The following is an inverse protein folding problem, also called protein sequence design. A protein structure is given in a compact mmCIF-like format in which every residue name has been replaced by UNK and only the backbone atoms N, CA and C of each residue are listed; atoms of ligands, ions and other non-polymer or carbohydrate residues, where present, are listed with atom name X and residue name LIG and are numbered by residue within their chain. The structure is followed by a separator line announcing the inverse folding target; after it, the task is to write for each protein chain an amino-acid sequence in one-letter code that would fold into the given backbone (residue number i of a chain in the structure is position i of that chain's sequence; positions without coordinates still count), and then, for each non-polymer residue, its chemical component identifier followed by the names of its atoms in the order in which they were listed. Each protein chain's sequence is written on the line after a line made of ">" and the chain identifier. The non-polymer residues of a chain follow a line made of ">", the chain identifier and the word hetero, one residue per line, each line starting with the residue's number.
data_IF_767804573348
#
_entry.id   IF_767804573348
#
_cell.length_a   1.000
_cell.length_b   1.000
_cell.length_c   1.000
_cell.angle_alpha   90.00
_cell.angle_beta   90.00
_cell.angle_gamma   90.00
#
_symmetry.space_group_name_H-M   'P 1'
#
loop_
_entity.id
_entity.type
_entity.pdbx_description
1 polymer ?
#
# COMPACT_ATOMS: atom_id res chain seq x y z
N UNK A 1 21.15 1.68 -27.35
CA UNK A 1 21.47 1.05 -25.86
C UNK A 1 20.26 0.87 -25.04
N UNK A 2 20.13 -0.27 -24.31
CA UNK A 2 19.22 -0.91 -23.82
C UNK A 2 18.59 -0.53 -22.67
N UNK A 3 17.57 0.33 -22.49
CA UNK A 3 16.87 0.93 -21.53
C UNK A 3 17.12 0.26 -20.12
N UNK A 4 18.13 0.60 -19.16
CA UNK A 4 18.11 -0.37 -17.98
C UNK A 4 16.88 -0.23 -17.43
N UNK A 5 15.99 -1.03 -17.23
CA UNK A 5 15.06 -2.07 -16.28
C UNK A 5 14.96 -1.09 -15.01
N UNK A 6 14.12 -0.70 -14.29
CA UNK A 6 13.99 -0.37 -12.54
C UNK A 6 13.83 -1.85 -12.36
N UNK A 7 14.26 -2.25 -11.49
CA UNK A 7 14.34 -3.70 -10.92
C UNK A 7 12.62 -3.74 -10.24
N UNK A 8 12.21 -5.21 -10.75
CA UNK A 8 11.26 -5.10 -9.57
C UNK A 8 10.89 -5.25 -8.08
N UNK A 9 10.53 -4.48 -7.43
CA UNK A 9 10.29 -5.13 -6.19
C UNK A 9 9.54 -6.71 -5.86
N UNK A 10 9.68 -7.35 -4.93
CA UNK A 10 9.37 -8.63 -4.70
C UNK A 10 9.23 -8.51 -3.55
N UNK A 11 7.67 -8.92 -2.52
CA UNK A 11 7.19 -9.20 -1.10
C UNK A 11 6.36 -9.94 -1.36
N UNK A 12 6.38 -11.02 -0.20
CA UNK A 12 5.55 -12.32 -0.26
C UNK A 12 4.83 -11.90 1.30
N UNK A 13 3.53 -12.18 1.40
CA UNK A 13 3.44 -12.20 2.52
C UNK A 13 1.57 -13.13 2.56
N UNK A 14 0.96 -13.30 4.00
CA UNK A 14 0.04 -14.08 4.54
C UNK A 14 -0.93 -13.40 4.39
N UNK A 15 -1.94 -14.34 4.02
CA UNK A 15 -3.20 -14.30 3.99
C UNK A 15 -4.17 -15.42 3.90
N UNK A 16 -5.24 -14.81 5.12
CA UNK A 16 -6.01 -16.29 5.77
C UNK A 16 -7.20 -16.85 4.67
N UNK A 17 -7.32 -16.20 3.80
CA UNK A 17 -8.52 -16.59 2.83
C UNK A 17 -7.31 -15.96 1.12
N UNK A 18 -7.63 -17.01 0.27
CA UNK A 18 -6.89 -16.43 -1.19
C UNK A 18 -8.43 -16.14 -1.90
N UNK A 19 -9.65 -16.17 -1.74
CA UNK A 19 -10.42 -15.69 -2.57
C UNK A 19 -10.94 -14.42 -2.18
N UNK A 20 -10.63 -14.14 -0.41
CA UNK A 20 -10.72 -12.70 -0.27
C UNK A 20 -9.78 -11.75 -0.86
N UNK A 21 -8.28 -12.25 -0.85
CA UNK A 21 -7.48 -12.01 -1.37
C UNK A 21 -7.52 -11.28 -3.08
N UNK A 22 -7.83 -11.87 -3.40
CA UNK A 22 -8.07 -12.10 -4.73
C UNK A 22 -8.87 -10.51 -5.13
N UNK A 23 -10.25 -10.77 -4.55
CA UNK A 23 -11.20 -9.42 -4.44
C UNK A 23 -10.44 -8.30 -4.09
N UNK A 24 -9.82 -7.84 -2.75
CA UNK A 24 -9.40 -7.30 -2.27
C UNK A 24 -8.16 -6.27 -3.36
N UNK A 25 -7.58 -7.09 -4.00
CA UNK A 25 -6.35 -6.86 -4.34
C UNK A 25 -6.66 -6.52 -6.26
N UNK A 26 -7.63 -7.63 -6.95
CA UNK A 26 -7.73 -7.48 -7.86
C UNK A 26 -9.01 -6.16 -8.47
N UNK A 27 -10.15 -6.72 -7.15
CA UNK A 27 -11.53 -5.55 -7.35
C UNK A 27 -11.45 -4.47 -6.91
N UNK A 28 -10.70 -4.17 -5.87
CA UNK A 28 -10.14 -2.79 -5.04
C UNK A 28 -8.98 -2.13 -5.54
N UNK A 29 -8.21 -2.92 -5.25
CA UNK A 29 -6.87 -1.94 -5.45
C UNK A 29 -6.43 -2.01 -6.99
N UNK A 30 -7.21 -2.96 -7.79
CA UNK A 30 -6.77 -3.01 -9.21
C UNK A 30 -6.08 -3.53 -9.97
N UNK A 31 -5.10 -4.55 -8.71
CA UNK A 31 -4.17 -5.09 -9.39
C UNK A 31 -4.59 -6.19 -10.68
N UNK A 32 -4.01 -6.61 -11.45
CA UNK A 32 -3.87 -8.15 -12.30
C UNK A 32 -3.50 -9.28 -11.39
N UNK A 33 -4.63 -10.82 -11.04
CA UNK A 33 -3.80 -11.86 -10.90
C UNK A 33 -2.89 -12.26 -12.04
N UNK A 34 -1.61 -12.92 -11.70
CA UNK A 34 -0.92 -13.73 -12.10
C UNK A 34 -0.83 -15.37 -12.04
N UNK A 35 0.31 -15.89 -11.60
CA UNK A 35 0.17 -17.53 -11.44
C UNK A 35 -0.28 -17.54 -10.30
N UNK A 36 -0.65 -18.69 -9.93
CA UNK A 36 -1.67 -19.49 -8.72
C UNK A 36 -1.89 -20.25 -8.79
N UNK A 37 -2.12 -20.95 -7.31
CA UNK A 37 -1.92 -22.43 -6.90
C UNK A 37 -3.22 -22.10 -6.04
N UNK A 38 -3.37 -23.44 -5.23
CA UNK A 38 -4.53 -23.62 -3.76
C UNK A 38 -3.54 -23.17 -2.92
N UNK A 39 -2.18 -22.92 -2.79
CA UNK A 39 -1.72 -22.01 -1.63
C UNK A 39 -1.09 -20.70 -2.06
N UNK A 40 -1.35 -20.21 -3.04
CA UNK A 40 -0.78 -19.16 -3.35
C UNK A 40 -1.09 -18.19 -4.46
N UNK A 41 -1.38 -17.33 -4.77
CA UNK A 41 -1.56 -16.31 -5.85
C UNK A 41 -0.93 -15.04 -6.08
N UNK A 42 -0.24 -14.71 -7.34
CA UNK A 42 0.91 -13.81 -7.85
C UNK A 42 -0.27 -12.52 -8.12
N UNK A 43 0.30 -11.45 -7.70
CA UNK A 43 -0.75 -10.11 -8.11
C UNK A 43 0.54 -9.05 -8.86
N UNK A 44 0.02 -8.53 -10.24
CA UNK A 44 0.77 -7.32 -10.47
C UNK A 44 0.82 -6.42 -9.31
N UNK A 45 1.30 -5.78 -8.66
CA UNK A 45 0.61 -4.15 -7.89
C UNK A 45 1.23 -3.62 -8.45
N UNK A 46 1.07 -2.25 -9.16
CA UNK A 46 2.10 -1.39 -9.85
C UNK A 46 3.19 -1.55 -10.48
N UNK A 47 2.91 -2.88 -11.22
CA UNK A 47 4.16 -3.09 -12.01
C UNK A 47 5.50 -4.15 -10.93
N UNK A 48 5.19 -4.02 -9.43
CA UNK A 48 5.69 -4.99 -8.53
C UNK A 48 4.92 -6.00 -8.43
N UNK A 49 5.83 -7.46 -7.89
CA UNK A 49 5.41 -8.43 -7.68
C UNK A 49 5.11 -8.23 -5.81
N UNK A 50 3.85 -9.25 -6.17
CA UNK A 50 3.36 -9.69 -4.69
C UNK A 50 3.00 -10.75 -4.93
N UNK A 51 2.81 -11.61 -3.80
CA UNK A 51 2.57 -13.08 -3.43
C UNK A 51 1.93 -13.43 -2.27
N UNK A 52 0.12 -13.38 -2.55
CA UNK A 52 0.03 -13.73 -1.27
C UNK A 52 -0.11 -15.45 -0.78
N UNK A 53 0.32 -15.79 0.06
CA UNK A 53 0.65 -17.34 0.62
C UNK A 53 -0.83 -17.24 2.24
N UNK A 54 -1.23 -18.63 1.37
CA UNK A 54 -2.38 -18.96 2.53
C UNK A 54 -1.56 -19.58 3.26
N UNK A 55 -1.70 -19.16 4.98
CA UNK A 55 -1.48 -19.44 6.24
C UNK A 55 -2.76 -19.36 6.76
N UNK A 56 -2.86 -20.47 8.27
CA UNK A 56 -3.40 -20.65 9.05
C UNK A 56 -4.15 -19.43 9.53
N UNK A 57 -5.21 -19.22 10.37
CA UNK A 57 -5.29 -17.62 10.66
C UNK A 57 -4.42 -17.61 12.40
N UNK A 58 -4.12 -18.82 13.05
CA UNK A 58 -3.58 -18.76 13.87
C UNK A 58 -2.00 -18.66 13.88
N UNK A 59 -1.49 -18.51 12.37
CA UNK A 59 0.38 -18.36 12.38
C UNK A 59 -0.03 -17.17 11.89
N UNK A 60 -1.00 -16.40 11.60
CA UNK A 60 -1.01 -14.74 11.09
C UNK A 60 -0.63 -13.50 12.41
N UNK A 61 0.66 -13.16 12.08
CA UNK A 61 1.00 -12.33 13.57
C UNK A 61 0.33 -10.57 13.62
N UNK A 62 0.10 -10.34 14.55
CA UNK A 62 -0.54 -8.81 15.00
C UNK A 62 0.46 -7.97 14.23
N UNK A 63 0.37 -6.88 13.76
CA UNK A 63 1.09 -5.89 13.86
C UNK A 63 1.41 -4.98 15.03
N UNK A 64 2.63 -4.29 15.15
CA UNK A 64 2.66 -3.95 15.98
C UNK A 64 2.70 -2.14 15.65
N UNK A 65 2.67 -1.13 16.22
CA UNK A 65 2.08 0.07 15.77
C UNK A 65 3.03 1.17 16.65
N UNK A 66 3.67 2.20 15.94
CA UNK A 66 4.53 3.31 15.79
C UNK A 66 3.36 4.51 16.02
N UNK A 67 3.76 5.75 16.62
CA UNK A 67 3.28 7.13 17.09
C UNK A 67 3.55 7.72 15.96
N UNK A 68 2.75 7.98 14.76
CA UNK A 68 2.71 9.11 13.64
C UNK A 68 1.57 9.81 13.78
N UNK A 69 2.15 11.29 14.15
CA UNK A 69 0.88 12.46 13.62
C UNK A 69 -0.17 12.24 14.50
N UNK A 70 -0.44 11.70 15.65
CA UNK A 70 -0.88 11.07 16.55
C UNK A 70 -1.70 9.98 16.08
N UNK A 71 -1.57 9.25 15.23
CA UNK A 71 -1.83 7.55 14.25
C UNK A 71 -1.18 6.52 14.97
N UNK A 72 -1.73 5.34 15.32
CA UNK A 72 -1.05 4.49 15.72
C UNK A 72 -0.61 3.31 14.07
N UNK A 73 0.31 4.17 13.35
CA UNK A 73 0.30 3.56 12.01
C UNK A 73 1.22 2.10 12.48
N UNK A 74 0.72 0.89 11.78
CA UNK A 74 1.57 -0.51 11.91
C UNK A 74 2.53 -0.24 11.53
N UNK A 75 3.59 -1.15 12.24
CA UNK A 75 5.02 -1.28 11.90
C UNK A 75 5.01 -1.99 10.56
N UNK A 76 4.30 -3.16 10.35
CA UNK A 76 4.33 -3.51 9.07
C UNK A 76 3.51 -3.65 8.18
N UNK A 77 4.02 -2.64 7.15
CA UNK A 77 3.15 -2.20 6.28
C UNK A 77 3.52 -1.73 4.54
N UNK A 78 2.93 -2.33 3.99
CA UNK A 78 3.36 -2.12 2.19
C UNK A 78 2.87 -1.33 1.51
N UNK A 79 3.23 -0.40 0.29
CA UNK A 79 2.23 0.22 -0.63
C UNK A 79 3.23 0.94 -1.77
N UNK A 80 2.71 1.70 -2.11
CA UNK A 80 3.05 2.41 -3.40
C UNK A 80 3.25 4.01 -3.26
N UNK A 81 4.22 4.84 -3.78
CA UNK A 81 4.57 6.12 -3.61
C UNK A 81 4.02 6.78 -4.99
N UNK A 82 2.37 7.58 -4.92
CA UNK A 82 2.03 7.48 -6.52
C UNK A 82 2.39 8.56 -6.71
N UNK A 83 1.93 9.31 -8.29
CA UNK A 83 1.93 11.06 -8.43
C UNK A 83 0.52 11.94 -7.47
N UNK A 84 0.61 12.66 -7.50
CA UNK A 84 -0.55 13.42 -6.16
C UNK A 84 -1.84 13.43 -7.33
N UNK A 85 -2.03 13.04 -8.57
CA UNK A 85 -3.11 13.34 -9.52
C UNK A 85 -3.33 11.72 -9.68
N UNK A 86 -2.67 10.47 -9.71
CA UNK A 86 -3.10 9.25 -9.32
C UNK A 86 -3.64 8.82 -7.57
N UNK A 87 -3.32 9.84 -6.78
CA UNK A 87 -3.58 9.37 -5.63
C UNK A 87 -5.12 9.71 -5.57
N UNK A 88 -4.86 11.04 -6.14
CA UNK A 88 -6.63 11.82 -5.93
C UNK A 88 -7.62 10.14 -6.98
N UNK A 89 -7.45 9.98 -7.78
CA UNK A 89 -7.98 9.01 -8.47
C UNK A 89 -8.21 7.67 -7.70
N UNK A 90 -7.12 6.91 -7.07
CA UNK A 90 -7.09 6.02 -6.56
C UNK A 90 -8.00 6.38 -4.89
N UNK A 91 -7.79 7.17 -4.13
CA UNK A 91 -8.87 7.74 -2.91
C UNK A 91 -10.64 7.53 -3.42
N UNK A 92 -10.42 7.78 -4.84
CA UNK A 92 -11.74 8.02 -5.44
C UNK A 92 -12.09 6.34 -5.63
N UNK A 93 -11.51 5.67 -6.35
CA UNK A 93 -11.50 4.01 -6.37
C UNK A 93 -11.87 3.58 -5.20
N UNK A 94 -11.57 3.44 -3.63
CA UNK A 94 -10.96 3.34 -2.88
C UNK A 94 -12.45 3.55 -2.03
N UNK A 95 -13.05 4.66 -1.83
CA UNK A 95 -14.07 5.37 -1.66
C UNK A 95 -15.39 4.74 -2.42
N UNK A 96 -15.08 4.92 -3.77
CA UNK A 96 -16.64 3.88 -4.64
C UNK A 96 -16.50 2.51 -4.12
N UNK A 97 -15.59 1.68 -3.14
CA UNK A 97 -15.64 -0.09 -3.11
C UNK A 97 -15.76 0.35 -1.78
N UNK A 98 -16.22 1.32 -1.13
CA UNK A 98 -16.86 1.19 0.21
C UNK A 98 -15.78 0.87 1.03
N UNK A 99 -14.95 1.08 0.80
CA UNK A 99 -13.67 0.54 1.65
C UNK A 99 -13.11 1.33 3.14
N UNK A 100 -13.09 0.30 4.22
CA UNK A 100 -12.76 1.28 5.16
C UNK A 100 -11.27 1.88 5.45
N UNK A 101 -11.12 2.62 6.01
CA UNK A 101 -9.71 3.81 5.90
C UNK A 101 -9.29 3.30 7.32
N UNK A 102 -8.20 2.50 7.73
CA UNK A 102 -7.66 2.38 8.90
C UNK A 102 -7.01 4.15 9.15
N UNK A 103 -6.51 4.72 8.05
CA UNK A 103 -6.31 5.98 8.32
C UNK A 103 -6.64 6.77 7.35
N UNK A 104 -7.88 7.97 7.57
CA UNK A 104 -8.46 8.46 6.23
C UNK A 104 -7.24 9.16 5.65
N UNK A 105 -7.38 9.30 3.58
CA UNK A 105 -6.59 10.65 3.76
C UNK A 105 -6.67 11.69 4.54
N UNK A 106 -4.90 11.94 4.65
CA UNK A 106 -4.84 13.43 5.17
C UNK A 106 -3.67 14.00 4.52
N UNK A 107 -3.51 15.05 5.04
CA UNK A 107 -2.30 16.16 4.22
C UNK A 107 -1.24 16.16 5.39
N UNK A 108 0.21 15.71 5.04
CA UNK A 108 1.00 16.21 5.62
C UNK A 108 2.41 17.48 5.49
N UNK A 109 2.80 18.13 6.12
CA UNK A 109 3.51 19.09 6.35
C UNK A 109 2.65 20.31 4.79
N UNK A 110 2.11 20.53 5.39
CA UNK A 110 1.03 21.41 4.09
C UNK A 110 1.73 23.18 3.75
N UNK A 111 1.68 23.15 2.90
CA UNK A 111 2.48 24.49 2.96
C UNK A 111 4.35 24.25 2.78
N UNK A 112 4.59 23.00 3.32
CA UNK A 112 5.91 22.90 3.05
C UNK A 112 6.52 22.45 2.22
N UNK A 113 7.82 22.33 2.69
CA UNK A 113 8.96 21.30 0.90
C UNK A 113 8.18 20.24 1.32
N UNK A 114 7.86 19.20 1.83
CA UNK A 114 7.54 17.94 2.08
C UNK A 114 6.33 17.52 2.01
N UNK A 115 5.27 18.48 1.66
CA UNK A 115 4.39 18.03 1.56
C UNK A 115 3.69 17.57 1.16
N UNK A 116 2.48 16.32 1.45
CA UNK A 116 2.81 15.05 1.18
C UNK A 116 1.46 14.52 1.70
N UNK A 117 0.51 13.42 1.15
CA UNK A 117 -0.60 12.66 1.02
C UNK A 117 -0.55 11.15 1.76
N UNK A 118 -1.08 10.84 2.29
CA UNK A 118 -1.38 9.72 3.05
C UNK A 118 -3.12 8.96 3.18
N UNK A 119 -2.54 7.63 3.20
CA UNK A 119 -3.88 7.08 3.66
C UNK A 119 -3.70 5.18 4.15
N UNK A 120 -4.18 4.45 4.83
CA UNK A 120 -3.71 3.37 5.12
C UNK A 120 -5.14 2.58 4.98
N UNK A 121 -5.37 1.51 4.62
CA UNK A 121 -5.71 0.82 4.11
C UNK A 121 -5.53 -0.59 5.09
N UNK A 122 -6.25 -1.57 5.32
CA UNK A 122 -5.84 -3.19 5.34
C UNK A 122 -6.58 -4.32 4.89
N UNK A 123 -6.24 -5.14 4.45
CA UNK A 123 -6.75 -6.23 3.25
C UNK A 123 -7.62 -6.96 4.07
N UNK A 124 -8.71 -8.21 3.87
CA UNK A 124 -9.22 -8.80 4.70
C UNK A 124 -8.59 -9.98 5.28
N UNK A 125 -7.12 -10.05 5.62
CA UNK A 125 -6.43 -11.17 6.18
C UNK A 125 -5.84 -10.17 7.45
N UNK A 126 -5.91 -8.64 7.19
CA UNK A 126 -5.24 -7.62 8.70
C UNK A 126 -3.87 -7.18 7.95
N UNK A 127 -3.35 -7.57 6.78
CA UNK A 127 -2.19 -6.40 6.49
C UNK A 127 -2.36 -5.39 5.73
N UNK A 128 -1.74 -4.44 5.82
CA UNK A 128 -1.87 -3.22 6.01
C UNK A 128 -0.96 -2.69 4.87
N UNK A 129 -1.48 -1.74 4.28
CA UNK A 129 -0.76 -0.89 3.18
C UNK A 129 -1.44 0.68 2.94
N UNK A 130 -0.09 0.93 2.64
CA UNK A 130 -0.10 2.76 2.81
C UNK A 130 0.25 3.15 1.47
N UNK A 131 -0.70 4.81 0.63
CA UNK A 131 -0.80 4.67 -0.42
C UNK A 131 -0.15 6.24 -0.10
N UNK A 132 0.51 7.09 -0.51
CA UNK A 132 0.97 8.14 -0.48
C UNK A 132 1.34 8.78 -1.72
N UNK A 133 1.64 10.37 -1.72
CA UNK A 133 2.12 11.05 -2.60
C UNK A 133 2.81 12.10 -2.35
N UNK A 134 3.75 12.87 -2.92
CA UNK A 134 4.49 13.87 -2.74
C UNK A 134 4.06 15.03 -3.48
N UNK A 135 3.96 16.20 -2.98
CA UNK A 135 3.89 17.60 -3.92
C UNK A 135 5.19 17.42 -5.30
N UNK A 136 6.32 17.42 -4.24
CA UNK A 136 7.56 17.46 -5.38
C UNK A 136 7.83 16.26 -4.79
N UNK A 137 8.05 14.42 -6.10
CA UNK A 137 8.65 13.25 -5.73
C UNK A 137 10.24 14.00 -4.69
N UNK A 138 11.09 14.59 -5.75
CA UNK A 138 12.14 14.70 -5.06
C UNK A 138 12.55 14.58 -3.50
N UNK A 139 11.52 15.33 -2.75
CA UNK A 139 11.69 15.75 -1.41
C UNK A 139 11.38 13.81 -0.76
N UNK A 140 10.96 13.00 -1.77
CA UNK A 140 11.16 11.25 -0.89
C UNK A 140 12.03 11.16 0.25
N UNK A 141 13.10 11.15 -0.46
CA UNK A 141 14.62 10.90 0.57
C UNK A 141 15.12 12.43 0.68
N UNK A 142 14.70 13.52 0.99
CA UNK A 142 15.04 14.92 1.33
C UNK A 142 14.89 14.67 3.06
N UNK A 143 16.06 14.83 4.02
CA UNK A 143 16.14 14.65 5.43
C UNK A 143 15.96 15.59 6.43
N UNK A 144 15.21 17.02 5.17
CA UNK A 144 14.66 18.21 6.05
C UNK A 144 13.23 18.51 6.07
N UNK A 145 12.46 17.54 5.33
CA UNK A 145 11.33 17.65 4.79
C UNK A 145 10.09 18.67 5.59
N UNK A 146 10.46 18.10 6.99
CA UNK A 146 9.65 18.38 8.71
C UNK A 146 10.22 19.86 9.15
N UNK A 147 11.47 20.16 8.43
CA UNK A 147 11.72 21.24 9.38
C UNK A 147 11.63 22.73 8.60
N UNK A 148 10.22 22.76 7.79
CA UNK A 148 9.89 24.37 7.17
C UNK A 148 8.34 24.66 7.87
#
# INVERSE_FOLDING_TARGET
>A
MSKVSQPRFHLAFPVTDLEQARSFYCDVIGCSAGRESDRWIDFDFFGHQLVAHLVDPADHPFAATNAVDGHAVPASHFGVILDWSQHEIFVARLKAAAVEFVIKPYLRFEGRKGEQVTLFVRDPSNNYLEFKAFRDIEMLFDKDIDNY
#
